data_IF_864281221377
#
_entry.id   IF_864281221377
#
_cell.length_a   1.000
_cell.length_b   1.000
_cell.length_c   1.000
_cell.angle_alpha   90.00
_cell.angle_beta   90.00
_cell.angle_gamma   90.00
#
_symmetry.space_group_name_H-M   'P 1'
#
loop_
_entity.id
_entity.type
_entity.pdbx_description
1 polymer ?
#
# COMPACT_ATOMS: atom_id res chain seq x y z
N UNK A 1 6.36 20.22 -10.09
CA UNK A 1 7.08 20.73 -8.71
C UNK A 1 6.41 19.90 -7.64
N UNK A 2 7.00 18.52 -7.17
CA UNK A 2 6.08 18.06 -6.07
C UNK A 2 6.95 18.09 -4.64
N UNK A 3 6.00 18.83 -3.96
CA UNK A 3 6.37 18.99 -2.68
C UNK A 3 7.24 18.11 -2.10
N UNK A 4 8.39 18.60 -0.67
CA UNK A 4 9.13 17.84 -0.08
C UNK A 4 8.06 17.10 1.06
N UNK A 5 8.82 16.02 0.86
CA UNK A 5 7.49 14.92 1.18
C UNK A 5 8.50 14.89 2.81
N UNK A 6 8.92 15.48 3.39
CA UNK A 6 9.89 16.00 4.78
C UNK A 6 10.06 17.45 5.26
N UNK A 7 9.76 18.03 6.19
CA UNK A 7 10.33 19.57 6.17
C UNK A 7 10.81 19.36 7.46
N UNK A 8 12.43 19.45 7.64
CA UNK A 8 13.39 20.00 8.66
C UNK A 8 12.91 21.54 8.90
N UNK A 9 11.94 20.98 9.88
CA UNK A 9 11.92 22.31 10.78
C UNK A 9 12.91 22.18 11.83
N UNK A 10 13.61 24.01 12.04
CA UNK A 10 14.50 23.66 13.68
C UNK A 10 13.27 24.83 14.55
N UNK A 11 12.77 24.60 15.42
CA UNK A 11 12.13 25.20 16.42
C UNK A 11 12.13 24.29 18.03
N UNK A 12 11.82 25.21 19.01
CA UNK A 12 12.56 25.97 20.11
C UNK A 12 13.18 25.35 21.22
N UNK A 13 13.40 25.99 21.69
CA UNK A 13 14.48 25.43 23.47
C UNK A 13 13.68 24.88 24.10
N UNK A 14 14.31 23.87 25.07
CA UNK A 14 14.33 23.34 26.20
C UNK A 14 14.33 21.95 26.07
N UNK A 15 16.23 21.53 26.07
CA UNK A 15 16.77 20.25 27.12
C UNK A 15 18.22 20.93 26.59
N UNK A 16 19.13 21.39 27.19
CA UNK A 16 20.29 21.80 26.11
C UNK A 16 21.36 20.78 26.27
N UNK A 17 20.83 19.33 26.54
CA UNK A 17 22.04 18.22 26.82
C UNK A 17 22.33 17.39 25.16
N UNK A 18 21.05 17.78 24.29
CA UNK A 18 21.32 17.18 22.71
C UNK A 18 22.11 18.43 21.77
N UNK A 19 23.21 17.46 21.24
CA UNK A 19 23.93 18.55 20.45
C UNK A 19 23.36 18.92 18.91
N UNK A 20 22.54 17.60 18.69
CA UNK A 20 21.45 17.60 17.52
C UNK A 20 20.16 17.13 17.33
N UNK A 21 19.13 18.15 16.89
CA UNK A 21 17.75 17.93 17.07
C UNK A 21 17.37 17.47 15.93
N UNK A 22 16.17 16.64 14.87
CA UNK A 22 15.82 16.25 14.40
C UNK A 22 14.44 16.22 14.47
N UNK A 23 13.63 16.58 13.22
CA UNK A 23 12.00 16.24 13.67
C UNK A 23 11.87 14.73 12.60
N UNK A 24 11.32 13.61 12.59
CA UNK A 24 10.64 13.30 11.30
C UNK A 24 9.07 13.44 11.69
N UNK A 25 8.60 13.61 10.64
CA UNK A 25 7.16 13.98 10.18
C UNK A 25 6.66 12.48 8.79
N UNK A 26 6.54 11.73 9.05
CA UNK A 26 5.42 10.71 8.86
C UNK A 26 4.18 11.46 7.71
N UNK A 27 4.26 11.08 6.17
CA UNK A 27 3.35 11.24 5.65
C UNK A 27 2.14 10.71 5.92
N UNK A 28 0.63 11.22 5.98
CA UNK A 28 -0.01 10.52 6.24
C UNK A 28 -0.86 10.52 7.67
N UNK A 29 -0.39 10.30 8.66
CA UNK A 29 -0.46 10.22 10.40
C UNK A 29 -0.57 11.40 11.45
N UNK A 30 0.20 12.66 10.60
CA UNK A 30 0.34 14.18 11.37
C UNK A 30 1.32 13.67 12.76
N UNK A 31 1.79 12.70 12.94
CA UNK A 31 2.51 11.93 13.92
C UNK A 31 3.95 12.83 14.04
N UNK A 32 4.67 13.11 14.62
CA UNK A 32 6.38 14.13 14.79
C UNK A 32 6.98 12.93 15.80
N UNK A 33 8.22 12.36 15.14
CA UNK A 33 8.81 11.70 16.04
C UNK A 33 10.32 12.94 16.43
N UNK A 34 10.37 13.51 17.82
CA UNK A 34 11.45 14.16 17.60
C UNK A 34 12.95 13.37 18.37
N UNK A 35 14.36 13.35 18.10
CA UNK A 35 15.13 12.61 17.85
C UNK A 35 16.44 13.40 18.32
N UNK A 36 16.77 13.12 18.85
CA UNK A 36 18.02 13.35 19.60
C UNK A 36 19.15 12.87 19.91
N UNK A 37 20.40 13.46 19.47
CA UNK A 37 21.66 12.94 19.41
C UNK A 37 22.58 13.76 20.56
N UNK A 38 23.29 13.27 21.14
CA UNK A 38 24.53 13.34 22.32
C UNK A 38 25.63 14.10 21.54
N UNK A 39 25.82 13.49 20.26
CA UNK A 39 27.44 13.88 19.12
C UNK A 39 26.27 14.65 18.11
N UNK A 40 27.16 15.55 17.49
CA UNK A 40 26.79 16.28 15.76
C UNK A 40 26.93 15.44 15.18
N UNK A 41 28.10 14.37 15.03
CA UNK A 41 28.49 13.94 14.07
C UNK A 41 27.41 12.30 13.64
N UNK A 42 26.70 12.06 14.62
CA UNK A 42 25.86 11.18 14.57
C UNK A 42 24.44 11.73 14.48
N UNK A 43 24.17 12.85 14.53
CA UNK A 43 22.76 13.15 13.93
C UNK A 43 22.92 13.56 13.08
N UNK A 44 23.97 14.53 12.02
CA UNK A 44 24.04 14.39 10.56
C UNK A 44 24.10 12.92 9.80
N UNK A 45 25.02 11.96 10.56
CA UNK A 45 24.66 10.52 10.57
C UNK A 45 23.80 10.19 9.80
N UNK A 46 23.08 10.16 10.91
CA UNK A 46 21.28 9.75 10.93
C UNK A 46 20.49 10.67 10.20
N UNK A 47 20.41 11.76 10.06
CA UNK A 47 20.10 12.43 9.04
C UNK A 47 20.29 12.03 7.01
N UNK A 48 21.40 11.90 6.88
CA UNK A 48 22.30 11.27 5.88
C UNK A 48 21.69 9.93 5.17
N UNK A 49 21.83 9.04 6.10
CA UNK A 49 21.37 8.00 6.12
C UNK A 49 19.46 7.25 6.10
N UNK A 50 18.68 8.34 6.71
CA UNK A 50 17.39 8.59 6.63
C UNK A 50 17.43 8.92 4.88
N UNK A 51 17.50 10.49 4.85
CA UNK A 51 17.50 11.25 3.69
C UNK A 51 17.90 10.12 2.11
N UNK A 52 18.70 8.96 2.60
CA UNK A 52 19.63 7.95 1.57
C UNK A 52 18.57 6.96 1.60
N UNK A 53 17.78 6.14 2.68
CA UNK A 53 17.12 5.26 2.30
C UNK A 53 15.70 6.12 1.87
N UNK A 54 15.56 6.96 2.30
CA UNK A 54 13.94 7.85 1.31
C UNK A 54 14.30 7.87 0.04
N UNK A 55 15.53 8.51 -0.54
CA UNK A 55 15.89 8.59 -1.88
C UNK A 55 16.10 7.59 -2.48
N UNK A 56 16.79 6.37 -1.90
CA UNK A 56 16.58 4.75 -2.47
C UNK A 56 14.84 4.29 -2.23
N UNK A 57 14.20 4.98 -1.24
CA UNK A 57 12.81 4.56 -1.58
C UNK A 57 11.96 5.05 -2.29
N UNK A 58 12.06 6.48 -2.87
CA UNK A 58 11.55 7.28 -3.78
C UNK A 58 11.65 6.62 -5.11
N UNK A 59 13.30 6.31 -5.48
CA UNK A 59 14.20 5.74 -6.70
C UNK A 59 13.11 5.14 -6.92
N UNK A 60 12.97 3.66 -6.25
CA UNK A 60 12.00 2.61 -6.06
C UNK A 60 10.96 2.82 -6.28
N UNK A 61 10.25 3.51 -5.91
CA UNK A 61 8.68 4.12 -6.44
C UNK A 61 8.87 4.66 -7.66
N UNK A 62 9.57 5.83 -7.96
CA UNK A 62 9.54 6.44 -9.82
C UNK A 62 9.79 5.34 -10.63
N UNK A 63 10.58 4.42 -10.74
CA UNK A 63 10.74 2.94 -10.92
C UNK A 63 9.80 2.08 -11.47
N UNK A 64 8.51 2.32 -10.36
CA UNK A 64 7.56 0.91 -10.95
C UNK A 64 6.39 2.08 -11.95
N UNK A 65 6.41 2.43 -12.82
CA UNK A 65 5.64 3.03 -13.74
C UNK A 65 5.29 1.83 -14.88
N UNK A 66 5.94 1.57 -14.87
CA UNK A 66 5.92 -0.55 -15.67
C UNK A 66 6.21 -1.60 -14.75
N UNK A 67 6.09 -2.29 -13.45
CA UNK A 67 6.11 -3.12 -12.99
C UNK A 67 4.68 -3.36 -12.03
N UNK A 68 3.87 -4.40 -12.96
CA UNK A 68 2.51 -4.93 -12.16
C UNK A 68 3.43 -5.57 -10.86
N UNK A 69 2.80 -5.06 -9.50
CA UNK A 69 3.15 -5.58 -8.13
C UNK A 69 2.97 -6.96 -8.25
N UNK A 70 1.96 -7.59 -9.23
CA UNK A 70 1.34 -8.60 -8.67
C UNK A 70 -0.11 -9.07 -9.75
N UNK A 71 -0.09 -9.81 -10.05
CA UNK A 71 -0.88 -10.52 -11.14
C UNK A 71 -1.40 -11.91 -10.70
N UNK A 72 -2.41 -12.46 -11.02
CA UNK A 72 -3.02 -14.07 -11.29
C UNK A 72 -4.50 -14.18 -10.95
N UNK A 73 -5.06 -15.28 -11.52
CA UNK A 73 -6.36 -15.63 -11.38
C UNK A 73 -6.72 -15.70 -9.83
N UNK A 74 -7.66 -14.60 -9.40
CA UNK A 74 -8.54 -15.30 -8.25
C UNK A 74 -10.06 -15.39 -8.33
N UNK A 75 -11.16 -15.90 -7.59
CA UNK A 75 -12.41 -15.71 -7.60
C UNK A 75 -12.46 -14.76 -6.35
N UNK A 76 -13.74 -14.25 -7.63
CA UNK A 76 -14.50 -12.46 -6.69
C UNK A 76 -15.78 -13.01 -6.51
N UNK A 77 -16.10 -12.83 -5.09
CA UNK A 77 -17.62 -13.47 -5.23
C UNK A 77 -18.67 -12.01 -5.36
N UNK A 78 -19.70 -12.45 -6.12
CA UNK A 78 -20.55 -11.48 -6.59
C UNK A 78 -21.30 -10.95 -5.15
N UNK A 79 -21.20 -9.43 -4.86
CA UNK A 79 -22.11 -8.95 -3.76
C UNK A 79 -23.29 -9.25 -4.11
N UNK A 80 -24.28 -9.54 -5.39
CA UNK A 80 -25.90 -9.82 -4.87
C UNK A 80 -26.16 -11.30 -5.04
N UNK A 81 -25.37 -12.02 -6.09
CA UNK A 81 -25.67 -13.10 -6.03
C UNK A 81 -24.87 -14.34 -5.17
N UNK A 82 -24.11 -13.57 -4.18
CA UNK A 82 -23.32 -14.68 -3.52
C UNK A 82 -22.48 -16.02 -4.83
N UNK A 83 -22.23 -15.72 -5.77
CA UNK A 83 -21.89 -16.93 -6.57
C UNK A 83 -20.36 -16.02 -6.75
N UNK A 84 -19.72 -17.23 -6.92
CA UNK A 84 -17.90 -17.32 -7.40
C UNK A 84 -17.91 -17.05 -8.75
N UNK A 85 -17.47 -16.44 -9.23
CA UNK A 85 -16.38 -16.40 -10.54
C UNK A 85 -15.20 -15.83 -10.63
N UNK A 86 -14.63 -16.47 -11.82
CA UNK A 86 -12.62 -16.60 -11.72
C UNK A 86 -12.34 -15.75 -12.50
N UNK A 87 -11.87 -14.15 -12.03
CA UNK A 87 -11.27 -13.44 -13.02
C UNK A 87 -9.91 -13.32 -12.71
N UNK A 88 -9.08 -12.60 -13.79
CA UNK A 88 -7.57 -12.55 -13.74
C UNK A 88 -7.27 -10.59 -13.08
N UNK A 89 -7.09 -10.79 -11.84
CA UNK A 89 -6.35 -9.44 -11.52
C UNK A 89 -5.27 -9.30 -11.17
N UNK A 90 -4.78 -7.88 -11.44
CA UNK A 90 -3.84 -6.83 -11.15
C UNK A 90 -3.52 -6.23 -10.40
N UNK A 91 -2.91 -6.05 -9.50
CA UNK A 91 -1.88 -4.96 -8.93
C UNK A 91 -0.85 -4.19 -9.61
N UNK A 92 -1.11 -3.16 -9.84
CA UNK A 92 -0.45 -2.58 -10.49
C UNK A 92 -0.10 -0.99 -9.30
N UNK A 93 0.95 -0.45 -9.16
CA UNK A 93 1.21 0.02 -7.92
C UNK A 93 0.20 -0.10 -6.76
N UNK A 94 -0.84 1.39 -6.82
CA UNK A 94 -2.26 1.23 -6.03
C UNK A 94 -3.32 0.69 -6.58
N UNK A 95 -3.20 0.39 -8.46
CA UNK A 95 -4.45 0.41 -8.73
C UNK A 95 -4.75 -1.12 -8.45
N UNK A 96 -5.41 -1.63 -8.41
CA UNK A 96 -6.00 -3.09 -7.69
C UNK A 96 -7.63 -3.32 -9.01
N UNK A 97 -7.36 -3.94 -10.07
CA UNK A 97 -8.27 -3.94 -11.12
C UNK A 97 -8.29 -5.52 -11.48
N UNK A 98 -9.18 -6.00 -11.86
CA UNK A 98 -9.45 -7.35 -12.57
C UNK A 98 -10.18 -7.37 -13.91
N UNK A 99 -10.40 -8.54 -14.70
CA UNK A 99 -10.15 -8.70 -16.24
C UNK A 99 -11.13 -10.13 -16.36
N UNK A 100 -11.96 -9.78 -17.25
CA UNK A 100 -12.24 -11.57 -17.60
C UNK A 100 -11.35 -12.44 -18.11
N UNK A 101 -10.79 -12.20 -18.70
CA UNK A 101 -9.39 -13.21 -19.16
C UNK A 101 -8.42 -12.81 -19.26
N UNK A 102 -7.35 -13.09 -19.39
CA UNK A 102 -5.82 -12.81 -20.43
C UNK A 102 -6.16 -12.72 -21.68
N UNK A 103 -6.57 -11.60 -22.20
CA UNK A 103 -6.44 -11.71 -24.02
C UNK A 103 -5.19 -10.93 -23.97
N UNK A 104 -4.58 -11.00 -25.50
CA UNK A 104 -3.38 -10.54 -26.20
C UNK A 104 -3.27 -8.78 -25.63
N UNK A 105 -4.52 -8.54 -25.56
CA UNK A 105 -4.56 -6.74 -25.36
C UNK A 105 -5.69 -6.65 -23.81
N UNK A 106 -5.25 -6.73 -22.64
CA UNK A 106 -5.61 -6.57 -21.62
C UNK A 106 -6.67 -5.41 -22.20
N UNK A 107 -8.09 -5.53 -22.37
CA UNK A 107 -9.21 -4.79 -22.61
C UNK A 107 -9.57 -3.63 -21.25
N UNK A 108 -10.17 -3.03 -21.58
CA UNK A 108 -10.69 -2.01 -20.40
C UNK A 108 -10.62 -3.12 -18.74
N UNK A 109 -10.32 -2.74 -17.55
CA UNK A 109 -11.06 -3.47 -17.03
C UNK A 109 -12.22 -3.26 -16.15
N UNK A 110 -12.89 -4.54 -16.27
CA UNK A 110 -14.08 -4.23 -14.92
C UNK A 110 -14.30 -3.69 -14.10
N UNK A 111 -13.30 -3.63 -13.57
CA UNK A 111 -13.54 -2.84 -12.15
C UNK A 111 -12.41 -2.42 -11.68
N UNK A 112 -11.70 -1.11 -11.42
CA UNK A 112 -10.57 -1.07 -10.90
C UNK A 112 -10.86 -0.07 -9.37
N UNK A 113 -10.67 -0.58 -8.44
CA UNK A 113 -10.24 -0.17 -7.36
C UNK A 113 -8.84 0.70 -6.89
N UNK A 114 -8.70 2.02 -6.41
CA UNK A 114 -7.18 2.42 -5.74
C UNK A 114 -7.40 2.19 -4.20
N UNK A 115 -5.64 1.61 -3.92
CA UNK A 115 -5.56 1.56 -2.36
C UNK A 115 -5.13 2.95 -2.06
N UNK A 116 -5.72 3.19 -1.01
CA UNK A 116 -5.64 4.37 -0.29
C UNK A 116 -4.97 4.31 1.54
N UNK A 117 -4.37 4.70 1.75
CA UNK A 117 -3.53 4.30 3.01
C UNK A 117 -4.68 5.42 3.79
N UNK A 118 -4.57 4.69 4.52
CA UNK A 118 -5.48 4.47 6.26
C UNK A 118 -7.20 4.38 5.53
N UNK A 119 -7.54 3.96 4.58
CA UNK A 119 -9.06 3.30 4.19
C UNK A 119 -9.03 2.27 3.55
N UNK A 120 -8.08 1.84 2.64
CA UNK A 120 -7.74 0.77 2.61
C UNK A 120 -7.92 -0.64 3.40
N UNK A 121 -7.96 -2.19 3.14
CA UNK A 121 -7.67 -2.81 3.98
C UNK A 121 -7.52 -4.09 3.66
N UNK A 122 -6.57 -5.21 3.93
CA UNK A 122 -6.91 -6.76 3.58
C UNK A 122 -7.13 -7.37 4.79
N UNK A 123 -8.09 -8.34 4.80
CA UNK A 123 -8.20 -9.10 5.98
C UNK A 123 -8.87 -10.20 5.57
N UNK A 124 -8.25 -11.50 6.03
CA UNK A 124 -8.39 -12.94 6.05
C UNK A 124 -9.45 -12.93 6.52
N UNK A 125 -10.39 -13.84 5.36
CA UNK A 125 -12.02 -14.26 6.45
C UNK A 125 -11.79 -16.15 7.03
N UNK A 126 -12.46 -16.29 7.80
CA UNK A 126 -12.74 -17.50 8.23
C UNK A 126 -13.24 -18.34 7.24
N UNK A 127 -12.79 -19.89 7.27
CA UNK A 127 -13.32 -20.72 6.44
C UNK A 127 -14.86 -20.99 6.28
N UNK A 128 -15.55 -20.85 7.66
CA UNK A 128 -16.73 -21.32 8.23
C UNK A 128 -17.41 -20.14 7.43
N UNK A 129 -17.48 -18.94 6.92
CA UNK A 129 -18.53 -18.05 6.06
C UNK A 129 -19.01 -18.06 4.88
N UNK A 130 -17.75 -18.93 4.52
CA UNK A 130 -17.68 -18.87 2.77
C UNK A 130 -17.68 -20.60 2.30
N UNK A 131 -18.21 -20.68 1.14
CA UNK A 131 -18.20 -22.25 0.49
C UNK A 131 -16.25 -23.08 0.11
N UNK A 132 -15.52 -21.66 0.30
CA UNK A 132 -14.30 -21.44 -0.04
C UNK A 132 -13.38 -21.52 0.89
N UNK A 133 -12.52 -22.00 1.06
CA UNK A 133 -10.76 -21.69 1.68
C UNK A 133 -10.25 -20.52 1.32
N UNK A 134 -9.38 -19.58 1.91
CA UNK A 134 -8.66 -18.92 1.53
C UNK A 134 -9.14 -17.56 1.25
N UNK A 135 -10.09 -17.25 1.75
CA UNK A 135 -10.70 -16.09 1.03
C UNK A 135 -10.40 -14.73 1.96
N UNK A 136 -10.24 -13.46 1.37
CA UNK A 136 -10.01 -12.16 1.68
C UNK A 136 -10.73 -10.95 1.15
N UNK A 137 -10.56 -10.42 2.03
CA UNK A 137 -11.65 -8.93 1.78
C UNK A 137 -10.39 -7.74 1.18
N UNK A 138 -10.54 -7.28 0.12
CA UNK A 138 -9.57 -5.99 -0.17
C UNK A 138 -10.76 -5.11 -0.10
N UNK A 139 -9.91 -3.98 0.17
CA UNK A 139 -11.12 -2.12 0.61
C UNK A 139 -10.59 -1.35 -0.33
N UNK A 140 -11.03 -0.25 -1.11
CA UNK A 140 -10.21 0.31 -1.49
C UNK A 140 -11.21 1.54 -2.09
N UNK A 141 -10.92 2.50 -2.60
CA UNK A 141 -11.84 3.64 -3.66
C UNK A 141 -11.76 3.14 -4.94
N UNK A 142 -13.20 3.21 -5.48
CA UNK A 142 -13.47 3.03 -6.77
C UNK A 142 -12.52 4.29 -7.67
N UNK A 143 -12.14 4.19 -8.77
CA UNK A 143 -11.73 5.44 -9.57
C UNK A 143 -12.92 6.18 -9.90
N UNK A 144 -14.06 5.06 -10.54
CA UNK A 144 -15.27 5.95 -11.32
C UNK A 144 -15.89 6.67 -10.36
N UNK A 145 -16.29 6.10 -9.45
CA UNK A 145 -17.52 7.04 -8.26
C UNK A 145 -16.47 7.44 -6.74
N UNK A 146 -15.44 7.41 -6.67
CA UNK A 146 -15.03 7.43 -5.41
C UNK A 146 -15.31 7.23 -4.56
N UNK A 147 -16.16 6.53 -4.54
CA UNK A 147 -16.64 5.44 -3.24
C UNK A 147 -15.90 4.28 -2.55
N UNK A 148 -15.87 3.93 -1.51
CA UNK A 148 -15.63 2.97 -0.96
C UNK A 148 -16.14 1.65 -1.23
N UNK A 149 -15.30 0.75 -1.78
CA UNK A 149 -15.69 -1.04 -2.04
C UNK A 149 -15.13 -1.81 -1.65
N UNK A 150 -15.46 -2.70 -1.33
CA UNK A 150 -14.58 -4.01 -0.98
C UNK A 150 -15.05 -5.01 -1.88
N UNK A 151 -13.97 -5.42 -2.03
CA UNK A 151 -14.02 -7.26 -3.12
C UNK A 151 -13.70 -8.04 -1.92
N UNK A 152 -14.93 -9.00 -1.57
CA UNK A 152 -14.36 -10.40 -1.23
C UNK A 152 -13.55 -11.81 -2.35
N UNK A 153 -12.56 -11.50 -2.16
CA UNK A 153 -11.85 -12.77 -3.01
C UNK A 153 -11.17 -13.51 -2.55
N UNK A 154 -10.78 -14.84 -2.72
CA UNK A 154 -10.36 -16.21 -2.71
C UNK A 154 -9.30 -16.74 -3.71
N UNK A 155 -8.11 -16.87 -2.73
CA UNK A 155 -7.40 -17.73 -3.70
C UNK A 155 -7.00 -19.15 -3.82
N UNK A 156 -6.38 -20.04 -4.61
CA UNK A 156 -6.26 -21.43 -4.36
C UNK A 156 -5.17 -22.05 -2.87
N UNK A 157 -4.38 -21.03 -2.70
CA UNK A 157 -3.55 -21.48 -1.41
C UNK A 157 -3.61 -20.12 -0.41
N UNK A 158 -2.86 -21.03 0.79
CA UNK A 158 -2.88 -19.77 2.00
C UNK A 158 -1.60 -19.16 1.71
N UNK A 159 -0.47 -19.74 0.76
CA UNK A 159 0.80 -18.89 0.01
C UNK A 159 0.26 -17.60 -0.47
N UNK A 160 -0.84 -17.92 -1.87
CA UNK A 160 -1.07 -17.17 -2.39
C UNK A 160 -1.74 -15.68 -1.67
N UNK A 161 -2.66 -16.00 -0.50
CA UNK A 161 -3.47 -15.39 0.08
C UNK A 161 -2.32 -13.99 0.84
N UNK A 162 -1.39 -15.10 1.31
CA UNK A 162 -0.33 -14.29 2.00
C UNK A 162 0.61 -13.37 1.13
N UNK A 163 0.88 -13.67 0.02
CA UNK A 163 1.50 -12.68 -1.20
C UNK A 163 0.30 -12.40 -1.55
N UNK A 164 -0.48 -11.71 -1.97
CA UNK A 164 -1.57 -11.17 -2.04
C UNK A 164 -1.72 -9.91 -0.67
N UNK A 165 -2.26 -10.26 0.10
CA UNK A 165 -1.98 -9.47 1.13
C UNK A 165 -0.53 -8.97 1.35
N UNK A 166 0.57 -9.24 1.20
CA UNK A 166 1.56 -8.62 1.54
C UNK A 166 2.03 -7.63 0.22
N UNK A 167 1.25 -8.00 -0.72
CA UNK A 167 1.61 -7.21 -2.12
C UNK A 167 0.69 -6.06 -1.81
N UNK A 168 -0.43 -5.78 -1.25
CA UNK A 168 -1.53 -5.30 -1.46
C UNK A 168 -1.08 -3.85 0.13
N UNK A 169 -0.49 -5.01 1.06
CA UNK A 169 -0.05 -4.25 2.21
C UNK A 169 1.34 -3.13 1.77
N UNK A 170 2.32 -3.34 0.98
CA UNK A 170 3.65 -2.74 0.63
C UNK A 170 2.81 -1.47 -0.92
N UNK A 171 1.83 -1.56 -1.12
CA UNK A 171 0.81 -0.56 -2.02
C UNK A 171 0.51 0.93 -1.94
N UNK A 172 0.25 0.47 0.00
CA UNK A 172 -0.75 1.97 -0.34
C UNK A 172 -0.20 3.00 1.12
#
# INVERSE_FOLDING_TARGET
>A
MINSLFSIGAQPKEDDSLVSKFTLIPPGNGRRFFLGSDEEADGDSWCQAINQQVASLEKKVVSHHSNTTMEGYLHLMDSKTFSWSRYYFILNGRSFQYHNSISAELGAPMANIILVSGKSTVKQLPFDDFERAHCFNVTGEDSSSGRIITFTVSAGTQEEVDEWASAILIAY
#
